data_IF_617750329755
#
_entry.id   IF_617750329755
#
_cell.length_a   1.000
_cell.length_b   1.000
_cell.length_c   1.000
_cell.angle_alpha   90.00
_cell.angle_beta   90.00
_cell.angle_gamma   90.00
#
_symmetry.space_group_name_H-M   'P 1'
#
loop_
_entity.id
_entity.type
_entity.pdbx_description
1 polymer ?
#
# COMPACT_ATOMS: atom_id res chain seq x y z
N UNK A 1 -55.08 -10.73 -24.04
CA UNK A 1 -55.67 -9.36 -23.41
C UNK A 1 -55.39 -9.68 -22.27
N UNK A 2 -54.57 -8.92 -21.39
CA UNK A 2 -54.28 -8.50 -19.93
C UNK A 2 -55.21 -7.78 -19.03
N UNK A 3 -56.29 -8.56 -18.74
CA UNK A 3 -57.22 -8.35 -17.57
C UNK A 3 -56.91 -7.71 -16.34
N UNK A 4 -56.04 -6.90 -16.20
CA UNK A 4 -55.54 -6.24 -14.60
C UNK A 4 -56.68 -5.43 -14.19
N UNK A 5 -56.75 -5.25 -12.96
CA UNK A 5 -57.91 -5.27 -12.17
C UNK A 5 -57.69 -3.37 -12.16
N UNK A 6 -58.13 -2.59 -13.02
CA UNK A 6 -58.46 -0.68 -12.75
C UNK A 6 -57.80 -0.13 -11.86
N UNK A 7 -58.29 -0.72 -10.51
CA UNK A 7 -57.60 0.49 -9.14
C UNK A 7 -56.68 0.26 -9.07
N UNK A 8 -55.54 -0.84 -9.78
CA UNK A 8 -53.97 -0.67 -9.21
C UNK A 8 -53.47 0.37 -9.48
N UNK A 9 -53.43 1.19 -11.07
CA UNK A 9 -52.89 2.39 -11.19
C UNK A 9 -52.95 3.31 -10.08
N UNK A 10 -54.66 3.45 -10.02
CA UNK A 10 -54.95 4.76 -8.63
C UNK A 10 -54.49 4.18 -7.66
N UNK A 11 -54.29 3.26 -7.24
CA UNK A 11 -53.28 3.22 -5.39
C UNK A 11 -52.28 3.57 -5.66
N UNK A 12 -51.43 2.52 -6.98
CA UNK A 12 -49.87 3.16 -7.15
C UNK A 12 -49.66 4.55 -6.61
N UNK A 13 -50.47 5.31 -7.90
CA UNK A 13 -50.14 6.88 -7.57
C UNK A 13 -50.05 7.64 -6.72
N UNK A 14 -51.20 7.15 -5.64
CA UNK A 14 -51.70 7.58 -4.75
C UNK A 14 -50.99 7.42 -3.42
N UNK A 15 -50.35 6.27 -3.59
CA UNK A 15 -48.73 5.83 -2.63
C UNK A 15 -47.51 6.33 -2.87
N UNK A 16 -47.47 6.45 -4.07
CA UNK A 16 -45.83 6.75 -4.42
C UNK A 16 -45.74 7.90 -5.25
N UNK A 17 -46.68 8.25 -5.14
CA UNK A 17 -46.47 10.12 -6.11
C UNK A 17 -45.91 10.19 -7.45
N UNK A 18 -46.33 8.62 -8.14
CA UNK A 18 -45.17 8.28 -9.40
C UNK A 18 -47.01 7.65 -10.12
N UNK A 19 -46.12 8.17 -11.72
CA UNK A 19 -47.01 6.79 -12.75
C UNK A 19 -46.58 5.52 -12.59
N UNK A 20 -47.45 4.60 -12.40
CA UNK A 20 -47.24 2.87 -12.41
C UNK A 20 -46.43 2.84 -13.51
N UNK A 21 -45.34 1.94 -13.30
CA UNK A 21 -44.06 1.61 -14.27
C UNK A 21 -43.30 3.15 -14.18
N UNK A 22 -43.43 4.18 -13.78
CA UNK A 22 -42.24 5.22 -14.10
C UNK A 22 -41.03 5.55 -13.78
N UNK A 23 -40.83 4.41 -13.25
CA UNK A 23 -39.29 4.07 -12.21
C UNK A 23 -38.96 2.91 -13.75
N UNK A 24 -39.09 2.17 -14.20
CA UNK A 24 -38.71 1.00 -14.93
C UNK A 24 -38.84 1.68 -16.05
N UNK A 25 -39.40 2.37 -16.53
CA UNK A 25 -39.66 3.39 -18.10
C UNK A 25 -37.92 4.51 -17.82
N UNK A 26 -38.32 5.24 -16.69
CA UNK A 26 -36.94 5.69 -16.54
C UNK A 26 -35.54 5.12 -16.46
N UNK A 27 -35.70 3.96 -16.05
CA UNK A 27 -34.28 2.88 -15.95
C UNK A 27 -34.13 2.64 -16.92
N UNK A 28 -35.04 2.07 -17.96
CA UNK A 28 -34.51 1.95 -18.88
C UNK A 28 -34.30 2.80 -19.94
N UNK A 29 -34.44 4.10 -19.85
CA UNK A 29 -34.16 5.56 -20.76
C UNK A 29 -32.55 5.96 -20.54
N UNK A 30 -32.28 5.55 -18.68
CA UNK A 30 -30.95 5.56 -18.61
C UNK A 30 -30.01 4.34 -19.07
N UNK A 31 -30.63 3.40 -19.18
CA UNK A 31 -29.58 1.96 -19.67
C UNK A 31 -29.70 2.38 -21.20
N UNK A 32 -30.44 3.46 -22.18
CA UNK A 32 -30.22 3.43 -23.21
C UNK A 32 -29.19 4.17 -23.58
N UNK A 33 -29.11 5.72 -23.03
CA UNK A 33 -28.42 6.62 -22.39
C UNK A 33 -26.95 6.44 -22.26
N UNK A 34 -27.03 5.57 -21.10
CA UNK A 34 -25.29 4.57 -21.01
C UNK A 34 -25.24 3.89 -21.84
N UNK A 35 -25.70 2.79 -23.11
CA UNK A 35 -25.19 2.15 -24.00
C UNK A 35 -24.87 3.07 -25.00
N UNK A 36 -25.60 4.14 -25.29
CA UNK A 36 -25.44 5.25 -26.40
C UNK A 36 -23.86 5.81 -26.09
N UNK A 37 -23.85 6.55 -24.71
CA UNK A 37 -22.19 6.98 -24.32
C UNK A 37 -21.55 6.37 -24.60
N UNK A 38 -21.53 4.98 -23.96
CA UNK A 38 -20.75 3.77 -23.91
C UNK A 38 -20.37 3.67 -25.31
N UNK A 39 -21.06 3.15 -26.69
CA UNK A 39 -21.05 3.35 -27.33
C UNK A 39 -20.00 4.46 -28.64
N UNK A 40 -20.31 5.76 -28.21
CA UNK A 40 -19.66 6.67 -28.50
C UNK A 40 -18.27 7.03 -28.15
N UNK A 41 -18.40 6.23 -26.74
CA UNK A 41 -16.88 6.51 -25.94
C UNK A 41 -15.95 5.16 -27.26
N UNK A 42 -16.41 3.96 -27.26
CA UNK A 42 -15.40 3.45 -27.54
C UNK A 42 -15.33 3.36 -29.73
N UNK A 43 -16.02 4.00 -30.18
CA UNK A 43 -15.82 4.69 -31.35
C UNK A 43 -14.85 6.00 -31.05
N UNK A 44 -14.26 6.77 -30.17
CA UNK A 44 -13.76 7.65 -30.36
C UNK A 44 -11.98 7.07 -29.36
N UNK A 45 -11.14 5.93 -30.08
CA UNK A 45 -10.20 5.47 -29.14
C UNK A 45 -9.21 6.57 -28.72
N UNK A 46 -8.59 7.29 -29.67
CA UNK A 46 -7.61 8.32 -29.63
C UNK A 46 -7.90 9.67 -28.57
N UNK A 47 -9.04 9.75 -28.64
CA UNK A 47 -9.32 10.44 -26.85
C UNK A 47 -9.39 9.86 -25.79
N UNK A 48 -9.56 8.66 -25.69
CA UNK A 48 -9.37 7.25 -24.72
C UNK A 48 -7.99 7.38 -24.35
N UNK A 49 -7.20 6.91 -25.55
CA UNK A 49 -5.65 7.22 -25.00
C UNK A 49 -5.46 8.65 -24.49
N UNK A 50 -5.57 9.60 -24.91
CA UNK A 50 -5.23 11.06 -24.60
C UNK A 50 -5.43 11.17 -23.26
N UNK A 51 -6.44 11.06 -23.07
CA UNK A 51 -7.56 11.02 -21.39
C UNK A 51 -6.26 10.32 -20.34
N UNK A 52 -6.08 8.96 -21.00
CA UNK A 52 -5.06 8.04 -20.04
C UNK A 52 -4.25 8.51 -19.47
N UNK A 53 -3.27 8.82 -21.13
CA UNK A 53 -2.07 9.69 -21.08
C UNK A 53 -1.93 11.01 -19.73
N UNK A 54 -3.28 11.96 -19.92
CA UNK A 54 -3.12 13.09 -19.17
C UNK A 54 -3.82 12.72 -17.84
N UNK A 55 -3.98 11.61 -17.33
CA UNK A 55 -4.33 10.73 -16.15
C UNK A 55 -2.81 10.15 -15.56
N UNK A 56 -1.67 9.77 -16.39
CA UNK A 56 -0.25 9.22 -15.72
C UNK A 56 0.39 10.61 -15.79
N UNK A 57 0.28 11.57 -16.67
CA UNK A 57 1.01 12.36 -16.03
C UNK A 57 0.41 13.51 -15.36
N UNK A 58 -0.51 13.39 -15.06
CA UNK A 58 -1.52 14.05 -13.58
C UNK A 58 -0.51 13.23 -12.03
N UNK A 59 -0.67 11.84 -12.33
CA UNK A 59 -0.09 11.39 -10.85
C UNK A 59 1.15 10.91 -11.26
N UNK A 60 1.87 11.32 -12.18
CA UNK A 60 3.53 11.14 -11.93
C UNK A 60 3.67 12.98 -11.90
N UNK A 61 2.92 14.02 -12.22
CA UNK A 61 3.41 14.99 -11.52
C UNK A 61 2.45 16.02 -10.54
N UNK A 62 2.14 15.00 -9.54
CA UNK A 62 2.07 15.54 -8.53
C UNK A 62 2.27 16.91 -7.56
N UNK A 63 2.53 17.47 -7.76
CA UNK A 63 3.42 18.76 -7.17
C UNK A 63 2.81 19.29 -6.08
N UNK A 64 1.47 18.90 -5.62
CA UNK A 64 0.85 19.16 -4.41
C UNK A 64 2.17 19.16 -3.06
N UNK A 65 1.80 20.27 -2.22
CA UNK A 65 2.81 20.10 -0.84
C UNK A 65 2.37 19.05 0.00
N UNK A 66 1.37 18.25 0.24
CA UNK A 66 1.46 16.50 0.69
C UNK A 66 2.12 15.67 0.31
N UNK A 67 2.42 15.54 -1.30
CA UNK A 67 2.90 14.94 -1.94
C UNK A 67 4.60 15.26 -1.48
N UNK A 68 4.65 16.24 -2.06
CA UNK A 68 6.23 16.52 -1.48
C UNK A 68 6.73 16.25 0.01
N UNK A 69 5.63 16.54 0.90
CA UNK A 69 6.16 16.61 2.22
C UNK A 69 6.24 14.60 2.78
N UNK A 70 5.53 14.62 1.96
CA UNK A 70 5.57 12.72 2.47
C UNK A 70 7.23 12.42 1.81
N UNK A 71 7.91 12.42 1.04
CA UNK A 71 8.92 12.07 0.33
C UNK A 71 10.30 12.83 0.32
N UNK A 72 10.06 13.90 0.89
CA UNK A 72 11.30 15.04 1.20
C UNK A 72 11.31 15.61 -0.37
N UNK A 73 12.29 16.94 -0.09
CA UNK A 73 12.96 17.99 -1.15
C UNK A 73 13.48 17.00 -2.25
N UNK A 74 14.35 16.14 -2.08
CA UNK A 74 14.70 14.91 -3.00
C UNK A 74 14.55 14.35 -3.53
N UNK A 75 13.17 13.81 -3.05
CA UNK A 75 12.38 12.97 -4.18
C UNK A 75 11.67 13.77 -5.39
N UNK A 76 12.19 14.83 -5.77
CA UNK A 76 12.22 14.95 -6.96
C UNK A 76 12.69 14.06 -8.09
N UNK A 77 13.78 13.46 -7.61
CA UNK A 77 14.66 12.61 -8.25
C UNK A 77 13.99 11.42 -8.27
N UNK A 78 13.22 11.14 -9.85
CA UNK A 78 12.86 10.33 -10.90
C UNK A 78 14.00 9.53 -11.30
N UNK A 79 14.55 8.66 -10.91
CA UNK A 79 16.18 8.14 -10.72
C UNK A 79 15.57 7.07 -12.50
N UNK A 80 15.96 6.74 -13.48
CA UNK A 80 15.40 6.13 -14.37
C UNK A 80 15.38 4.15 -13.39
N UNK A 81 14.24 3.97 -14.06
CA UNK A 81 14.50 2.41 -13.76
C UNK A 81 15.30 1.43 -13.87
N UNK A 82 16.22 0.81 -13.17
CA UNK A 82 17.18 -0.16 -13.10
C UNK A 82 17.05 -1.37 -13.93
N UNK A 83 17.69 -1.86 -15.00
CA UNK A 83 17.46 -3.09 -15.36
C UNK A 83 17.58 -3.94 -14.32
N UNK A 84 16.76 -5.03 -14.95
CA UNK A 84 16.50 -6.18 -13.85
C UNK A 84 17.66 -7.39 -13.64
N UNK A 85 18.83 -6.86 -14.38
CA UNK A 85 19.94 -7.62 -13.73
C UNK A 85 20.91 -7.25 -13.07
N UNK A 86 20.64 -5.79 -13.33
CA UNK A 86 21.53 -4.83 -12.48
C UNK A 86 20.76 -4.83 -10.94
N UNK A 87 19.18 -4.85 -11.04
CA UNK A 87 18.48 -5.10 -9.88
C UNK A 87 18.87 -5.97 -8.84
N UNK A 88 19.51 -7.46 -9.61
CA UNK A 88 19.60 -8.70 -8.86
C UNK A 88 20.75 -8.53 -8.68
N UNK A 89 22.10 -7.88 -9.35
CA UNK A 89 23.27 -7.68 -8.37
C UNK A 89 23.08 -6.77 -7.82
N UNK A 90 22.62 -6.24 -7.15
CA UNK A 90 22.27 -5.08 -5.90
C UNK A 90 21.94 -5.47 -5.04
N UNK A 91 21.04 -6.66 -5.11
CA UNK A 91 20.01 -7.63 -3.95
C UNK A 91 20.98 -8.14 -3.53
N UNK A 92 21.56 -9.40 -4.28
CA UNK A 92 22.65 -10.22 -4.26
C UNK A 92 24.18 -9.66 -3.28
N UNK A 93 24.41 -8.08 -3.97
CA UNK A 93 25.40 -7.77 -2.96
C UNK A 93 25.01 -7.34 -1.34
N UNK A 94 23.81 -6.81 -1.56
CA UNK A 94 23.39 -6.47 0.00
C UNK A 94 22.74 -7.94 0.90
N UNK A 95 22.05 -8.79 0.32
CA UNK A 95 22.39 -10.40 0.93
C UNK A 95 23.79 -10.45 1.77
N UNK A 96 25.00 -10.85 0.71
CA UNK A 96 26.17 -10.83 0.84
C UNK A 96 26.74 -10.08 2.20
N UNK A 97 26.46 -8.96 2.25
CA UNK A 97 27.32 -7.50 2.55
C UNK A 97 26.20 -7.74 4.00
N UNK A 98 24.78 -7.77 4.36
CA UNK A 98 24.48 -7.58 5.67
C UNK A 98 23.31 -8.68 6.00
N UNK A 99 22.93 -9.22 5.19
CA UNK A 99 21.99 -10.64 6.07
C UNK A 99 22.87 -11.74 5.90
N UNK A 100 24.08 -12.16 5.18
CA UNK A 100 24.41 -13.45 5.46
C UNK A 100 25.32 -13.55 6.32
N UNK A 101 25.55 -14.23 7.32
CA UNK A 101 26.48 -14.24 8.79
C UNK A 101 27.49 -16.11 8.61
N UNK A 102 28.14 -15.42 8.89
CA UNK A 102 29.51 -16.56 8.55
C UNK A 102 28.41 -17.40 9.98
N UNK A 103 29.22 -18.75 9.78
CA UNK A 103 28.86 -19.71 11.09
C UNK A 103 29.73 -19.21 11.92
N UNK A 104 30.78 -18.73 12.01
CA UNK A 104 32.15 -18.37 12.92
C UNK A 104 31.40 -17.32 14.23
N UNK A 105 31.05 -16.31 13.07
CA UNK A 105 29.92 -15.37 13.60
C UNK A 105 28.44 -15.64 14.56
N UNK A 106 28.01 -16.43 14.13
CA UNK A 106 27.03 -17.12 14.55
C UNK A 106 27.66 -17.60 16.13
N UNK A 107 27.65 -18.73 16.31
CA UNK A 107 28.40 -18.99 16.97
C UNK A 107 29.47 -18.60 18.14
N UNK A 108 30.15 -17.31 17.73
CA UNK A 108 30.56 -16.05 18.70
C UNK A 108 29.45 -15.65 19.64
N UNK A 109 28.46 -15.15 18.73
CA UNK A 109 27.11 -14.27 19.32
C UNK A 109 26.65 -15.45 19.92
N UNK A 110 26.17 -16.45 19.72
CA UNK A 110 25.38 -17.33 20.56
C UNK A 110 26.22 -17.44 22.01
N UNK A 111 27.43 -17.97 21.87
CA UNK A 111 28.34 -18.18 23.43
C UNK A 111 28.42 -16.69 24.19
N UNK A 112 28.49 -15.86 23.30
CA UNK A 112 28.38 -14.23 24.36
C UNK A 112 26.96 -13.99 24.57
N UNK A 113 25.36 -14.99 24.37
CA UNK A 113 24.39 -14.22 24.34
C UNK A 113 24.27 -15.51 25.45
N UNK A 114 24.23 -16.81 25.28
CA UNK A 114 23.43 -17.74 25.69
C UNK A 114 23.08 -18.01 27.07
N UNK A 115 24.27 -17.34 28.28
CA UNK A 115 23.50 -17.16 29.60
C UNK A 115 23.32 -16.13 30.24
N UNK A 116 23.26 -14.94 29.54
CA UNK A 116 22.77 -13.15 29.60
C UNK A 116 21.57 -13.13 29.07
N UNK A 117 20.47 -13.49 29.33
CA UNK A 117 19.48 -12.93 28.72
C UNK A 117 19.32 -11.26 29.39
N UNK A 118 19.65 -11.11 30.22
CA UNK A 118 19.47 -9.63 30.64
C UNK A 118 21.16 -8.65 30.43
N UNK A 119 21.79 -9.14 29.64
CA UNK A 119 23.11 -8.39 28.88
C UNK A 119 22.64 -7.54 28.16
N UNK A 120 23.19 -6.47 27.95
CA UNK A 120 23.15 -5.81 26.42
C UNK A 120 23.42 -5.47 25.74
N UNK A 121 24.55 -6.42 25.39
CA UNK A 121 24.74 -7.60 23.92
C UNK A 121 23.30 -8.45 23.60
N UNK A 122 23.02 -8.81 23.73
CA UNK A 122 21.71 -10.04 24.37
C UNK A 122 20.81 -8.88 23.31
N UNK A 123 20.18 -8.11 24.32
CA UNK A 123 19.45 -6.64 23.77
C UNK A 123 19.67 -6.26 22.72
N UNK A 124 21.42 -6.01 22.08
CA UNK A 124 21.66 -5.21 20.51
C UNK A 124 21.39 -6.16 19.65
N UNK A 125 22.02 -7.68 20.17
CA UNK A 125 21.37 -8.81 19.15
C UNK A 125 20.18 -8.80 18.64
N UNK A 126 19.23 -9.18 19.52
CA UNK A 126 17.64 -8.80 19.20
C UNK A 126 16.59 -8.11 18.60
N UNK A 127 17.65 -6.35 18.66
CA UNK A 127 17.27 -5.40 17.93
C UNK A 127 17.09 -5.31 16.34
N UNK A 128 17.83 -5.96 16.05
CA UNK A 128 18.95 -6.32 14.87
C UNK A 128 17.82 -7.05 13.81
N UNK A 129 16.91 -8.05 14.56
CA UNK A 129 16.74 -8.91 14.13
C UNK A 129 14.84 -9.50 14.43
N UNK A 130 13.81 -9.98 13.58
CA UNK A 130 12.67 -10.21 14.10
C UNK A 130 12.78 -11.52 14.56
N UNK A 131 12.53 -11.83 15.87
CA UNK A 131 12.44 -13.06 16.71
C UNK A 131 11.22 -14.01 16.29
N UNK A 132 11.17 -15.47 16.30
CA UNK A 132 10.44 -15.80 16.05
C UNK A 132 8.79 -15.67 16.42
N UNK A 133 8.76 -15.60 18.27
CA UNK A 133 7.70 -14.74 18.76
C UNK A 133 6.94 -13.66 17.80
N UNK A 134 7.86 -13.18 17.32
CA UNK A 134 7.24 -11.77 16.38
C UNK A 134 6.94 -12.25 15.00
N UNK A 135 7.69 -13.14 14.52
CA UNK A 135 7.49 -13.81 13.41
C UNK A 135 6.50 -14.72 13.03
N UNK A 136 5.75 -15.41 14.40
CA UNK A 136 4.59 -16.30 13.93
C UNK A 136 3.51 -14.85 14.30
N UNK A 137 3.58 -13.78 14.63
CA UNK A 137 2.40 -12.84 14.89
C UNK A 137 2.08 -12.37 13.56
N UNK A 138 3.39 -11.79 12.89
CA UNK A 138 2.92 -10.93 11.65
C UNK A 138 2.64 -12.44 10.49
N UNK A 139 3.03 -13.54 10.84
CA UNK A 139 2.65 -14.56 9.60
C UNK A 139 1.12 -14.84 10.01
N UNK A 140 0.72 -15.04 11.35
CA UNK A 140 -0.72 -15.65 11.38
C UNK A 140 -1.83 -14.49 11.16
N UNK A 141 -0.86 -13.42 10.71
CA UNK A 141 -2.23 -12.39 9.95
C UNK A 141 -3.82 -11.90 10.39
N UNK A 142 -3.32 -11.48 11.93
CA UNK A 142 -4.70 -11.24 12.54
C UNK A 142 -5.09 -9.99 12.46
N UNK A 143 -6.69 -10.02 12.01
CA UNK A 143 -6.63 -8.30 11.93
C UNK A 143 -6.52 -7.65 13.36
N UNK A 144 -6.68 -8.50 14.31
CA UNK A 144 -6.44 -7.40 15.27
C UNK A 144 -4.90 -7.06 15.94
N UNK A 145 -3.95 -7.52 14.97
CA UNK A 145 -2.33 -7.24 15.07
C UNK A 145 -2.06 -6.81 13.39
N UNK A 146 -1.71 -4.94 14.41
CA UNK A 146 -1.16 -4.05 13.24
C UNK A 146 0.26 -4.86 12.90
N UNK A 147 0.24 -5.43 11.40
CA UNK A 147 2.20 -5.89 11.13
C UNK A 147 2.77 -4.31 11.08
N UNK A 148 2.35 -3.04 11.01
CA UNK A 148 2.92 -1.89 10.70
C UNK A 148 3.79 -1.71 12.14
N UNK A 149 2.87 -1.64 13.10
CA UNK A 149 2.87 -1.50 14.45
C UNK A 149 4.04 -2.49 14.80
N UNK A 150 3.76 -3.84 15.24
CA UNK A 150 4.54 -4.55 15.66
C UNK A 150 6.14 -4.54 14.74
N UNK A 151 6.25 -4.15 13.84
CA UNK A 151 7.46 -3.62 13.07
C UNK A 151 7.99 -2.54 13.21
N UNK A 152 7.10 -1.45 13.62
CA UNK A 152 7.44 -0.13 13.58
C UNK A 152 8.21 -0.55 15.82
N UNK A 153 7.16 -0.93 16.34
CA UNK A 153 8.30 -1.13 17.54
C UNK A 153 9.37 -2.23 17.77
N UNK A 154 9.44 -2.87 16.99
CA UNK A 154 10.84 -3.83 16.73
C UNK A 154 11.81 -2.65 16.39
N UNK A 155 11.72 -2.19 15.30
CA UNK A 155 12.85 -1.32 14.73
C UNK A 155 13.00 0.20 15.03
N UNK A 156 12.18 0.60 14.97
CA UNK A 156 11.80 2.07 14.98
C UNK A 156 12.17 2.56 16.32
N UNK A 157 11.40 2.32 17.28
CA UNK A 157 10.90 3.07 18.68
C UNK A 157 12.31 2.83 19.47
N UNK A 158 12.91 1.33 19.56
CA UNK A 158 13.80 0.56 20.16
C UNK A 158 15.07 1.15 19.65
N UNK A 159 15.61 1.67 18.17
CA UNK A 159 16.78 2.83 18.21
C UNK A 159 16.79 3.66 18.85
N UNK A 160 15.76 4.64 18.61
CA UNK A 160 15.24 5.54 18.94
C UNK A 160 15.53 6.49 20.42
N UNK A 161 15.10 5.16 21.50
CA UNK A 161 15.17 5.41 22.92
C UNK A 161 17.60 5.78 23.75
N UNK A 162 18.15 5.72 22.70
CA UNK A 162 19.23 5.98 23.03
C UNK A 162 20.13 6.01 21.89
N UNK A 163 19.49 7.21 20.83
CA UNK A 163 20.21 8.03 19.95
C UNK A 163 20.17 9.48 20.11
N UNK A 164 20.69 10.77 20.77
CA UNK A 164 21.02 11.92 20.01
C UNK A 164 19.79 11.90 18.63
N UNK A 165 18.96 13.25 18.51
CA UNK A 165 18.67 13.72 17.27
C UNK A 165 18.98 13.96 16.19
N UNK A 166 20.15 14.14 16.18
CA UNK A 166 21.30 13.99 14.79
C UNK A 166 21.32 12.96 14.38
N UNK A 167 21.37 11.93 14.74
CA UNK A 167 21.53 10.31 14.18
C UNK A 167 20.45 10.32 13.16
N UNK A 168 19.48 10.22 13.79
CA UNK A 168 17.80 10.31 13.49
C UNK A 168 17.67 10.73 11.57
N UNK A 169 18.72 11.58 11.37
CA UNK A 169 18.88 12.07 9.67
C UNK A 169 19.54 11.02 8.86
N UNK A 170 20.74 10.26 9.46
CA UNK A 170 21.52 9.63 8.83
C UNK A 170 20.39 8.29 8.24
N UNK A 171 19.82 7.48 8.89
CA UNK A 171 19.31 6.41 9.07
C UNK A 171 17.48 6.87 8.65
N UNK A 172 17.22 7.61 8.15
CA UNK A 172 16.18 8.38 7.17
C UNK A 172 16.77 7.95 5.63
N UNK A 173 18.13 7.84 5.32
CA UNK A 173 18.52 7.85 4.15
C UNK A 173 18.64 6.85 3.93
N UNK A 174 19.42 6.08 4.34
CA UNK A 174 19.36 4.46 4.02
C UNK A 174 18.09 3.48 4.27
N UNK A 175 17.83 3.80 5.16
CA UNK A 175 16.39 2.26 4.97
C UNK A 175 15.38 3.23 3.63
N UNK A 176 15.16 1.98 2.86
CA UNK A 176 14.22 2.44 1.75
C UNK A 176 13.09 2.27 2.46
N UNK A 177 12.05 3.34 2.57
CA UNK A 177 10.61 2.86 3.16
C UNK A 177 10.08 1.85 2.10
N UNK A 178 10.02 0.90 2.76
CA UNK A 178 9.31 -0.28 2.26
C UNK A 178 7.80 0.46 2.34
N UNK A 179 6.86 0.78 1.97
CA UNK A 179 5.60 1.17 1.75
C UNK A 179 4.59 0.25 1.07
N UNK A 180 4.24 -1.02 2.02
CA UNK A 180 3.22 -1.96 2.15
C UNK A 180 1.77 -1.57 2.52
N UNK A 181 1.40 -0.91 1.34
CA UNK A 181 -0.09 -0.64 1.42
C UNK A 181 -0.88 -1.81 1.93
#
# INVERSE_FOLDING_TARGET
MNVRPQWSPTVWKQVTDSAPGYHFIKLCEERDKQLTLSNQSKSKPQAQSNRWKRKVITANESTSKSAKSSYGNEAIQCEDDVDASVLNTKCDQYMSHHIIISNDKINAITTLTEDQSNSQVWHQERRKRITASNFGLILKRKTSISVKKTLWNNFYTKLVKGMNSHFLDYNKKEIPFMNIS
#
